data_IF_082368913431
#
_entry.id   IF_082368913431
#
_cell.length_a   1.000
_cell.length_b   1.000
_cell.length_c   1.000
_cell.angle_alpha   90.00
_cell.angle_beta   90.00
_cell.angle_gamma   90.00
#
_symmetry.space_group_name_H-M   'P 1'
#
loop_
_entity.id
_entity.type
_entity.pdbx_description
1 polymer ?
#
# COMPACT_ATOMS: atom_id res chain seq x y z
N UNK A 1 45.12 -8.08 -8.47
CA UNK A 1 46.10 -9.03 -7.35
C UNK A 1 45.66 -10.39 -6.79
N UNK A 2 46.54 -11.06 -7.17
CA UNK A 2 45.70 -12.64 -6.58
C UNK A 2 45.33 -12.70 -5.21
N UNK A 3 44.26 -12.27 -4.72
CA UNK A 3 43.43 -12.41 -3.36
C UNK A 3 43.98 -14.29 -2.78
N UNK A 4 45.35 -14.18 -2.43
CA UNK A 4 45.50 -15.21 -1.14
C UNK A 4 44.37 -15.57 -0.30
N UNK A 5 44.05 -17.08 -0.79
CA UNK A 5 42.92 -17.87 0.45
C UNK A 5 43.26 -17.60 1.88
N UNK A 6 42.87 -17.02 2.57
CA UNK A 6 43.44 -16.95 3.98
C UNK A 6 43.01 -18.50 4.48
N UNK A 7 43.49 -19.44 5.03
CA UNK A 7 43.66 -20.76 5.92
C UNK A 7 42.43 -20.73 6.06
N UNK A 8 41.42 -21.68 6.49
CA UNK A 8 40.39 -22.13 7.30
C UNK A 8 40.98 -22.03 9.19
N UNK A 9 41.45 -22.65 9.67
CA UNK A 9 42.26 -22.25 10.86
C UNK A 9 42.71 -20.76 11.32
N UNK A 10 42.84 -20.09 9.79
CA UNK A 10 42.97 -18.58 10.22
C UNK A 10 41.62 -17.91 10.13
N UNK A 11 40.96 -17.83 9.58
CA UNK A 11 39.46 -17.68 9.31
C UNK A 11 38.96 -17.80 11.04
N UNK A 12 39.00 -19.41 11.27
CA UNK A 12 38.62 -19.53 12.98
C UNK A 12 39.23 -18.94 13.93
N UNK A 13 40.60 -18.60 13.63
CA UNK A 13 41.21 -17.34 14.80
C UNK A 13 40.68 -15.92 14.76
N UNK A 14 40.66 -15.25 13.52
CA UNK A 14 40.43 -13.88 13.40
C UNK A 14 38.44 -14.12 14.07
N UNK A 15 37.67 -15.15 13.70
CA UNK A 15 36.74 -14.59 14.04
C UNK A 15 36.01 -14.89 15.53
N UNK A 16 37.65 -15.94 16.49
CA UNK A 16 37.07 -15.70 17.91
C UNK A 16 37.80 -14.55 18.70
N UNK A 17 38.60 -13.89 17.87
CA UNK A 17 39.30 -13.02 18.68
C UNK A 17 38.38 -11.43 18.34
N UNK A 18 37.35 -11.64 16.96
CA UNK A 18 36.56 -10.60 16.78
C UNK A 18 35.12 -10.85 18.01
N UNK A 19 35.23 -12.26 18.13
CA UNK A 19 34.29 -12.23 19.58
C UNK A 19 34.92 -11.67 20.90
N UNK A 20 36.12 -11.86 21.33
CA UNK A 20 36.48 -11.81 22.50
C UNK A 20 37.05 -10.20 22.35
N UNK A 21 37.03 -9.88 21.72
CA UNK A 21 37.33 -8.36 21.36
C UNK A 21 36.27 -7.66 21.63
N UNK A 22 34.79 -7.72 21.53
CA UNK A 22 33.91 -7.39 20.95
C UNK A 22 33.80 -5.98 19.87
N UNK A 23 34.80 -6.66 18.87
CA UNK A 23 35.07 -6.32 17.64
C UNK A 23 33.64 -6.77 16.85
N UNK A 24 33.21 -5.00 16.99
CA UNK A 24 31.90 -4.51 15.51
C UNK A 24 31.94 -3.88 14.36
N UNK A 25 32.21 -4.40 13.55
CA UNK A 25 32.28 -3.99 12.11
C UNK A 25 31.46 -2.67 11.97
N UNK A 26 31.96 -1.54 11.95
CA UNK A 26 30.99 -0.14 10.99
C UNK A 26 31.02 -0.56 9.81
N UNK A 27 29.80 -0.13 9.47
CA UNK A 27 28.79 -0.36 8.08
C UNK A 27 29.30 0.52 7.39
N UNK A 28 29.68 2.18 8.08
CA UNK A 28 30.17 2.64 7.80
C UNK A 28 31.28 2.82 6.48
N UNK A 29 32.17 1.82 6.84
CA UNK A 29 33.54 1.42 6.48
C UNK A 29 33.10 0.87 4.92
N UNK A 30 32.30 0.32 4.85
CA UNK A 30 31.92 -0.34 4.27
C UNK A 30 31.26 0.39 2.53
N UNK A 31 30.87 1.70 3.02
CA UNK A 31 30.59 2.67 2.13
C UNK A 31 31.87 3.44 1.48
N UNK A 32 32.62 3.70 1.80
CA UNK A 32 33.98 3.94 1.65
C UNK A 32 34.93 2.87 1.01
N UNK A 33 34.91 1.45 1.00
CA UNK A 33 35.31 0.36 -0.12
C UNK A 33 34.29 0.34 -1.05
N UNK A 34 32.63 0.67 -1.59
CA UNK A 34 32.00 0.62 -2.65
C UNK A 34 31.30 -0.69 -2.65
N UNK A 35 31.65 -1.40 -1.13
CA UNK A 35 30.85 -2.82 -0.65
C UNK A 35 29.63 -2.58 -0.53
N UNK A 36 28.70 -3.79 -0.66
CA UNK A 36 26.87 -3.62 0.21
C UNK A 36 27.04 -2.84 1.17
N UNK A 37 26.16 -2.01 1.42
CA UNK A 37 25.95 -1.51 3.09
C UNK A 37 24.93 -2.46 3.48
N UNK A 38 24.42 -3.40 2.90
CA UNK A 38 23.41 -4.48 3.92
C UNK A 38 21.90 -3.55 4.00
N UNK A 39 21.76 -2.19 3.51
CA UNK A 39 20.60 -2.08 3.55
C UNK A 39 20.13 -1.48 2.87
N UNK A 40 18.08 -1.92 2.48
CA UNK A 40 17.35 -1.36 1.73
C UNK A 40 16.55 -0.81 2.50
N UNK A 41 16.08 0.74 1.60
CA UNK A 41 15.43 1.48 1.89
C UNK A 41 13.50 0.84 1.22
N UNK A 42 13.16 0.93 2.48
CA UNK A 42 11.78 1.02 2.49
C UNK A 42 10.64 1.88 2.84
N UNK A 43 10.60 2.64 1.85
CA UNK A 43 9.96 4.17 1.20
C UNK A 43 8.35 4.05 0.62
N UNK A 44 7.64 4.95 1.72
CA UNK A 44 6.28 4.92 1.65
C UNK A 44 5.47 6.38 0.99
N UNK A 45 4.73 6.35 0.37
CA UNK A 45 4.21 7.42 -0.61
C UNK A 45 3.63 8.15 0.29
N UNK A 46 4.12 9.50 0.88
CA UNK A 46 3.20 10.37 1.56
C UNK A 46 2.32 10.91 1.53
N UNK A 47 1.32 10.31 0.41
CA UNK A 47 0.30 11.17 -0.79
C UNK A 47 -0.88 11.13 0.61
N UNK A 48 -1.10 10.84 1.64
CA UNK A 48 -2.02 10.90 2.33
C UNK A 48 -1.56 11.48 3.92
N UNK A 49 -1.93 12.49 4.41
CA UNK A 49 -1.80 13.24 5.39
C UNK A 49 -2.71 12.12 6.85
N UNK A 50 -2.14 11.43 6.90
CA UNK A 50 -2.64 10.13 8.10
C UNK A 50 -2.61 11.00 9.27
N UNK A 51 -3.89 10.46 9.66
CA UNK A 51 -4.04 11.31 11.29
C UNK A 51 -3.67 10.43 12.96
N UNK A 52 -2.97 9.03 11.98
CA UNK A 52 -1.99 8.57 12.73
C UNK A 52 -0.52 7.88 12.16
N UNK A 53 0.23 7.38 12.68
CA UNK A 53 1.42 6.82 12.32
C UNK A 53 0.86 6.39 11.33
N UNK A 54 1.41 6.01 9.76
CA UNK A 54 1.15 5.19 8.98
C UNK A 54 1.52 3.68 9.45
N UNK A 55 2.27 3.48 10.17
CA UNK A 55 3.08 2.02 10.94
C UNK A 55 1.73 1.73 11.64
N UNK A 56 0.54 2.49 12.19
CA UNK A 56 -0.26 2.10 12.81
C UNK A 56 -1.73 1.77 11.99
N UNK A 57 -1.53 2.03 10.78
CA UNK A 57 -2.31 1.09 9.56
C UNK A 57 -2.20 -0.11 9.83
N UNK A 58 -3.16 -0.91 9.73
CA UNK A 58 -2.99 -2.82 9.89
C UNK A 58 -2.18 -3.28 8.68
N UNK A 59 -2.19 -2.23 7.27
CA UNK A 59 -1.80 -3.19 6.28
C UNK A 59 -0.60 -2.48 5.95
N UNK A 60 -0.24 -1.27 5.90
CA UNK A 60 1.07 -1.06 6.01
C UNK A 60 1.92 -1.46 7.05
N UNK A 61 1.55 -2.10 8.39
CA UNK A 61 2.28 -2.39 9.57
C UNK A 61 2.30 -4.22 9.43
N UNK A 62 1.11 -4.72 8.65
CA UNK A 62 2.00 -5.98 8.64
C UNK A 62 2.72 -6.28 7.13
N UNK A 63 3.39 -5.03 6.35
CA UNK A 63 3.82 -5.56 5.34
C UNK A 63 5.24 -4.90 5.80
N UNK A 64 5.32 -4.00 6.43
CA UNK A 64 6.67 -3.57 6.94
C UNK A 64 7.24 -4.62 7.82
N UNK A 65 6.65 -5.33 8.59
CA UNK A 65 6.77 -6.03 9.76
C UNK A 65 7.72 -7.27 9.18
N UNK A 66 6.33 -7.82 7.74
CA UNK A 66 6.87 -8.85 7.38
C UNK A 66 8.20 -9.07 6.13
N UNK A 67 8.31 -7.47 5.86
CA UNK A 67 9.78 -7.28 4.44
C UNK A 67 10.84 -7.72 5.92
N UNK A 68 11.09 -6.64 6.67
CA UNK A 68 11.47 -6.56 7.77
C UNK A 68 12.19 -8.19 8.28
N UNK A 69 11.24 -9.03 8.74
CA UNK A 69 11.63 -10.20 9.07
C UNK A 69 12.36 -10.70 8.07
N UNK A 70 12.02 -10.72 6.77
CA UNK A 70 12.38 -11.49 5.63
C UNK A 70 13.79 -11.39 5.39
N UNK A 71 14.27 -9.86 5.28
CA UNK A 71 15.52 -9.30 5.01
C UNK A 71 16.31 -9.30 6.10
N UNK A 72 16.08 -9.30 7.08
CA UNK A 72 16.45 -9.58 8.63
C UNK A 72 17.36 -11.00 8.52
N UNK A 73 16.55 -11.92 8.17
CA UNK A 73 17.12 -13.76 7.97
C UNK A 73 18.03 -13.83 6.67
N UNK A 74 18.11 -12.83 5.87
CA UNK A 74 19.21 -13.00 5.11
C UNK A 74 20.14 -11.52 5.31
N UNK A 75 20.36 -11.15 6.48
CA UNK A 75 21.31 -9.89 6.92
C UNK A 75 21.12 -8.90 5.97
N UNK A 76 20.09 -8.34 5.61
CA UNK A 76 19.80 -6.70 5.64
C UNK A 76 19.36 -6.05 6.53
N UNK A 77 19.50 -4.49 6.74
CA UNK A 77 18.73 -3.71 7.56
C UNK A 77 17.75 -3.07 6.42
N UNK A 78 16.31 -2.63 7.54
CA UNK A 78 15.26 -1.40 6.75
C UNK A 78 15.96 -0.26 7.06
N UNK A 79 15.79 0.41 6.23
CA UNK A 79 15.69 2.30 6.48
C UNK A 79 14.58 2.66 5.78
N UNK A 80 13.71 2.58 7.38
CA UNK A 80 11.86 3.14 6.46
C UNK A 80 11.89 4.40 6.79
N UNK A 81 11.13 4.81 5.66
CA UNK A 81 10.76 6.25 5.39
C UNK A 81 9.54 7.05 4.84
N UNK A 82 8.74 7.87 4.84
CA UNK A 82 8.17 8.24 4.33
C UNK A 82 8.34 9.44 3.21
N UNK A 83 7.88 9.54 2.28
CA UNK A 83 7.92 10.86 1.25
C UNK A 83 7.36 10.95 0.03
N UNK A 84 6.90 12.21 -0.72
CA UNK A 84 6.28 12.21 -1.94
C UNK A 84 7.38 12.90 -2.85
N UNK A 85 8.44 13.17 -2.91
CA UNK A 85 9.66 13.55 -3.06
C UNK A 85 10.54 12.20 -3.84
N UNK A 86 11.02 12.02 -5.03
CA UNK A 86 11.51 11.16 -5.76
C UNK A 86 13.11 11.43 -5.57
N UNK A 87 13.43 12.85 -5.32
CA UNK A 87 14.79 13.50 -5.35
C UNK A 87 15.14 13.40 -3.31
N UNK A 88 14.30 13.31 -2.79
CA UNK A 88 14.73 12.48 -1.21
C UNK A 88 14.99 11.47 -1.22
N UNK A 89 14.52 9.79 -2.22
CA UNK A 89 14.89 9.13 -2.40
C UNK A 89 15.84 8.86 -3.01
N UNK A 90 16.18 9.57 -4.00
CA UNK A 90 17.93 9.42 -4.75
C UNK A 90 18.66 9.73 -3.59
N UNK A 91 18.88 10.78 -3.26
CA UNK A 91 19.75 11.78 -2.05
C UNK A 91 19.87 10.83 -0.94
N UNK A 92 19.04 9.88 -0.68
CA UNK A 92 19.02 9.27 0.67
C UNK A 92 19.52 7.48 0.28
N UNK A 93 19.33 7.05 -0.78
CA UNK A 93 19.99 6.07 -1.31
C UNK A 93 21.36 6.54 -1.68
N UNK A 94 21.41 7.37 -2.11
CA UNK A 94 23.32 7.45 -2.23
C UNK A 94 23.89 8.08 -1.72
N UNK A 95 23.78 8.52 0.05
CA UNK A 95 24.21 9.14 0.91
C UNK A 95 24.74 8.02 1.74
N UNK A 96 24.02 7.29 2.03
CA UNK A 96 23.62 5.98 2.74
C UNK A 96 24.13 4.53 1.90
N UNK A 97 24.56 4.76 0.89
CA UNK A 97 24.47 4.09 -0.06
C UNK A 97 23.57 2.52 0.01
N UNK A 98 22.66 2.17 0.18
CA UNK A 98 21.89 1.62 -0.11
C UNK A 98 21.31 0.65 -0.92
N UNK A 99 21.40 -0.93 -0.89
CA UNK A 99 21.74 -1.57 -1.98
C UNK A 99 20.38 -1.60 -2.98
N UNK A 100 19.01 -1.28 -2.57
CA UNK A 100 17.92 -1.47 -3.22
C UNK A 100 16.96 -0.60 -2.34
N UNK A 101 15.57 -0.48 -3.27
CA UNK A 101 14.44 0.19 -3.05
C UNK A 101 13.22 -0.38 -2.88
N UNK A 102 12.13 -0.66 -1.65
CA UNK A 102 11.34 -0.82 -1.36
C UNK A 102 10.20 -0.19 -1.65
N UNK A 103 9.46 0.27 -2.84
CA UNK A 103 8.20 1.27 -3.11
C UNK A 103 7.16 1.32 -3.10
N UNK A 104 6.31 1.53 -1.60
CA UNK A 104 5.34 1.59 -1.25
C UNK A 104 4.19 2.32 -1.72
N UNK A 105 3.06 2.27 -2.19
CA UNK A 105 1.62 3.36 -3.25
C UNK A 105 2.57 4.19 -4.13
N UNK A 106 3.94 4.35 -4.73
CA UNK A 106 3.83 5.06 -5.51
C UNK A 106 3.20 4.54 -7.20
N UNK A 107 3.38 5.66 -7.81
CA UNK A 107 3.18 5.78 -9.13
C UNK A 107 3.99 5.11 -10.03
N UNK A 108 3.77 4.06 -10.93
CA UNK A 108 4.76 3.46 -11.60
C UNK A 108 5.83 4.72 -12.33
N UNK A 109 5.14 6.12 -13.10
CA UNK A 109 6.06 6.50 -13.51
C UNK A 109 6.73 6.88 -12.15
N UNK A 110 7.09 7.41 -10.88
CA UNK A 110 7.72 7.19 -10.01
C UNK A 110 8.73 5.96 -9.65
N UNK A 111 8.29 5.38 -9.74
CA UNK A 111 9.24 3.78 -9.78
C UNK A 111 10.34 4.09 -10.70
N UNK A 112 9.61 4.45 -12.11
CA UNK A 112 10.80 4.30 -13.04
C UNK A 112 11.45 5.45 -12.72
N UNK A 113 11.07 6.40 -12.38
CA UNK A 113 12.05 8.01 -12.19
C UNK A 113 13.02 7.57 -11.25
N UNK A 114 12.40 6.99 -10.47
CA UNK A 114 13.56 6.28 -8.85
C UNK A 114 14.60 5.51 -9.44
N UNK A 115 14.12 4.73 -10.50
CA UNK A 115 14.74 3.24 -10.93
C UNK A 115 16.10 3.78 -11.61
N UNK A 116 15.42 5.19 -12.43
CA UNK A 116 16.62 5.90 -13.55
C UNK A 116 17.81 6.56 -12.82
N UNK A 117 17.33 6.98 -11.54
CA UNK A 117 17.54 8.16 -11.11
C UNK A 117 19.18 7.34 -10.19
N UNK A 118 18.82 6.10 -9.71
CA UNK A 118 19.57 4.97 -8.37
C UNK A 118 20.55 4.24 -9.13
N UNK A 119 19.78 4.04 -10.44
CA UNK A 119 20.43 2.73 -11.16
C UNK A 119 20.49 1.10 -10.07
N UNK A 120 19.76 1.21 -9.28
CA UNK A 120 19.76 -0.14 -8.43
C UNK A 120 18.52 -0.63 -8.48
N UNK A 121 18.38 -2.05 -7.79
CA UNK A 121 17.02 -2.51 -7.78
C UNK A 121 15.82 -1.99 -7.10
N UNK A 122 14.56 -1.43 -7.68
CA UNK A 122 13.47 -1.19 -7.16
C UNK A 122 12.56 -2.27 -7.19
N UNK A 123 12.36 -2.35 -6.18
CA UNK A 123 10.77 -3.17 -6.07
C UNK A 123 9.55 -2.11 -5.17
N UNK A 124 8.25 -2.63 -6.66
CA UNK A 124 7.29 -1.35 -5.77
C UNK A 124 5.91 -2.42 -5.40
N UNK A 125 5.30 -1.94 -4.58
CA UNK A 125 4.35 -2.54 -3.80
C UNK A 125 2.95 -1.77 -4.27
N UNK A 126 1.93 -2.26 -4.71
CA UNK A 126 0.74 -1.63 -5.24
C UNK A 126 0.66 -0.32 -5.20
N UNK A 127 1.91 -0.10 -6.81
CA UNK A 127 2.33 0.89 -8.05
C UNK A 127 0.94 0.81 -8.66
N UNK A 128 0.81 2.09 -8.74
CA UNK A 128 -0.39 2.00 -9.87
C UNK A 128 -0.41 3.46 -10.76
N UNK A 129 -1.44 3.34 -11.80
CA UNK A 129 -1.06 4.24 -13.11
C UNK A 129 -0.53 3.39 -14.31
N UNK A 130 -1.34 4.02 -15.59
CA UNK A 130 -1.05 3.32 -16.52
C UNK A 130 0.87 3.05 -17.71
N UNK A 131 1.55 3.87 -16.76
CA UNK A 131 3.45 4.17 -17.37
C UNK A 131 3.45 2.27 -17.53
N UNK A 132 3.67 1.77 -18.81
CA UNK A 132 4.42 1.08 -19.31
C UNK A 132 5.86 0.53 -17.88
N UNK A 133 5.43 -0.56 -17.42
CA UNK A 133 6.15 -0.48 -16.55
C UNK A 133 7.99 -0.87 -16.84
N UNK A 134 8.95 -0.25 -16.37
CA UNK A 134 10.26 -0.90 -16.76
C UNK A 134 10.55 -1.92 -16.54
N UNK A 135 11.49 -2.45 -16.92
CA UNK A 135 11.86 -3.83 -16.92
C UNK A 135 12.63 -4.07 -15.76
N UNK A 136 13.17 -3.12 -15.34
CA UNK A 136 14.06 -3.37 -13.94
C UNK A 136 12.91 -2.58 -12.93
N UNK A 137 12.18 -2.11 -12.71
CA UNK A 137 11.20 -2.06 -11.50
C UNK A 137 10.23 -2.78 -11.39
N UNK A 138 10.25 -4.33 -10.53
CA UNK A 138 9.11 -5.05 -10.39
C UNK A 138 8.39 -4.57 -10.04
N UNK A 139 6.87 -5.06 -9.65
CA UNK A 139 5.53 -4.65 -9.39
C UNK A 139 5.06 -5.79 -8.75
N UNK A 140 4.72 -5.73 -7.17
CA UNK A 140 3.93 -6.67 -6.92
C UNK A 140 2.43 -6.06 -6.23
N UNK A 141 1.71 -6.47 -6.34
CA UNK A 141 0.37 -5.81 -6.37
C UNK A 141 -1.19 -6.77 -6.69
N UNK A 142 -2.05 -6.18 -6.07
CA UNK A 142 -3.31 -6.87 -6.30
C UNK A 142 -4.07 -6.78 -7.91
N UNK A 143 -4.96 -7.31 -8.13
CA UNK A 143 -5.45 -6.56 -9.83
C UNK A 143 -6.90 -6.20 -8.52
N UNK A 144 -6.81 -5.04 -8.28
CA UNK A 144 -7.68 -4.59 -8.22
C UNK A 144 -9.22 -3.94 -9.14
N UNK A 145 -8.88 -4.02 -10.47
CA UNK A 145 -9.58 -4.08 -11.20
C UNK A 145 -10.68 -5.02 -11.16
N UNK A 146 -9.99 -6.07 -11.05
CA UNK A 146 -10.88 -7.45 -10.95
C UNK A 146 -11.51 -7.08 -9.93
N UNK A 147 -10.60 -6.98 -8.53
CA UNK A 147 -11.51 -6.69 -7.68
C UNK A 147 -12.57 -5.79 -7.39
N UNK A 148 -12.66 -4.90 -8.00
CA UNK A 148 -13.40 -4.02 -7.87
C UNK A 148 -15.13 -4.22 -8.62
N UNK A 149 -14.45 -5.53 -9.76
CA UNK A 149 -15.32 -6.06 -10.76
C UNK A 149 -16.40 -7.06 -10.26
N UNK A 150 -15.63 -7.61 -9.17
CA UNK A 150 -16.30 -8.95 -8.76
C UNK A 150 -16.97 -8.48 -7.61
N UNK A 151 -16.59 -7.37 -6.94
CA UNK A 151 -17.36 -6.77 -6.15
C UNK A 151 -18.56 -6.49 -6.70
N UNK A 152 -19.21 -5.47 -7.46
CA UNK A 152 -20.21 -5.20 -8.27
C UNK A 152 -21.10 -6.02 -8.57
N UNK A 153 -20.30 -7.23 -9.35
CA UNK A 153 -21.19 -8.46 -9.87
C UNK A 153 -21.85 -8.92 -8.27
N UNK A 154 -21.22 -9.02 -7.68
CA UNK A 154 -21.94 -10.19 -5.95
C UNK A 154 -23.07 -8.92 -5.44
N UNK A 155 -22.90 -7.62 -5.29
CA UNK A 155 -23.81 -6.66 -5.05
C UNK A 155 -25.13 -6.25 -5.73
N UNK A 156 -24.96 -6.63 -7.13
CA UNK A 156 -26.09 -6.49 -8.15
C UNK A 156 -26.55 -8.13 -8.04
N UNK A 157 -25.94 -9.38 -7.67
CA UNK A 157 -26.47 -10.66 -7.40
C UNK A 157 -27.10 -10.88 -6.45
N UNK A 158 -27.16 -9.78 -4.77
CA UNK A 158 -27.68 -9.76 -4.16
C UNK A 158 -28.51 -9.21 -4.00
N UNK A 159 -29.23 -8.52 -5.68
CA UNK A 159 -30.43 -7.23 -5.62
C UNK A 159 -30.13 -5.98 -5.24
N UNK A 160 -29.47 -5.37 -4.49
CA UNK A 160 -29.02 -4.04 -4.69
C UNK A 160 -29.50 -3.20 -5.36
N UNK A 161 -29.78 -2.16 -5.46
CA UNK A 161 -30.27 -1.19 -6.56
C UNK A 161 -29.48 -0.42 -6.58
N UNK A 162 -29.14 0.71 -5.92
CA UNK A 162 -28.51 2.06 -5.24
C UNK A 162 -27.18 1.51 -4.48
N UNK A 163 -25.80 1.48 -5.11
CA UNK A 163 -24.98 1.35 -4.65
C UNK A 163 -23.87 2.98 -4.78
N UNK A 164 -24.00 2.93 -3.88
CA UNK A 164 -22.70 3.85 -2.95
C UNK A 164 -21.29 3.13 -3.20
N UNK A 165 -20.25 3.91 -4.03
CA UNK A 165 -19.21 3.30 -3.89
C UNK A 165 -18.46 4.18 -3.24
N UNK A 166 -17.49 4.00 -2.22
CA UNK A 166 -17.16 4.91 -0.94
C UNK A 166 -15.20 4.68 -0.91
N UNK A 167 -14.59 5.71 -0.77
CA UNK A 167 -13.06 5.88 -0.85
C UNK A 167 -12.30 7.04 -0.23
N UNK A 168 -11.47 7.40 0.67
CA UNK A 168 -11.19 8.29 1.09
C UNK A 168 -10.27 9.20 0.35
N UNK A 169 -9.96 8.65 -1.39
CA UNK A 169 -8.83 9.48 -2.45
C UNK A 169 -10.23 8.95 -4.12
N UNK A 170 -10.01 9.72 -4.90
CA UNK A 170 -10.28 9.27 -6.46
C UNK A 170 -9.05 8.89 -7.09
N UNK A 171 -7.94 8.99 -6.89
CA UNK A 171 -7.08 8.32 -7.49
C UNK A 171 -5.94 7.08 -6.78
N UNK A 172 -4.89 6.49 -7.49
CA UNK A 172 -4.18 5.18 -7.39
C UNK A 172 -5.18 4.14 -7.18
N UNK A 173 -5.00 3.27 -6.49
CA UNK A 173 -5.58 2.05 -5.87
C UNK A 173 -7.55 2.25 -6.13
N UNK A 174 -8.05 2.90 -5.12
CA UNK A 174 -8.96 3.41 -5.00
C UNK A 174 -9.35 3.92 -6.79
N UNK A 175 -8.88 4.73 -7.02
CA UNK A 175 -9.34 5.06 -8.94
C UNK A 175 -9.45 3.19 -9.61
N UNK A 176 -8.77 2.67 -9.28
CA UNK A 176 -8.67 1.10 -10.54
C UNK A 176 -9.57 0.62 -9.92
N UNK A 177 -9.93 0.32 -8.53
CA UNK A 177 -11.16 -0.49 -8.07
C UNK A 177 -12.25 0.33 -8.39
N UNK A 178 -12.70 1.73 -7.98
CA UNK A 178 -13.77 2.17 -8.96
C UNK A 178 -14.27 2.30 -10.17
N UNK A 179 -13.20 2.33 -10.96
CA UNK A 179 -12.80 1.77 -12.76
C UNK A 179 -13.28 0.25 -12.74
N UNK A 180 -12.99 -0.60 -12.12
CA UNK A 180 -13.39 -1.75 -12.38
C UNK A 180 -15.17 -2.29 -12.26
N UNK A 181 -15.31 -1.51 -10.72
CA UNK A 181 -16.57 -1.08 -10.18
C UNK A 181 -17.39 -0.96 -11.28
N UNK A 182 -17.29 0.45 -12.04
CA UNK A 182 -18.24 1.26 -12.58
C UNK A 182 -18.35 0.74 -14.09
N UNK A 183 -17.38 -0.24 -14.61
CA UNK A 183 -17.24 -0.88 -15.94
C UNK A 183 -18.19 -2.14 -15.62
N UNK A 184 -18.06 -3.00 -14.76
CA UNK A 184 -19.15 -3.71 -14.37
C UNK A 184 -20.44 -3.85 -14.20
N UNK A 185 -20.79 -2.73 -13.12
CA UNK A 185 -22.24 -1.81 -13.37
C UNK A 185 -22.45 -1.74 -14.69
N UNK A 186 -21.93 -1.08 -15.75
CA UNK A 186 -22.23 -0.70 -17.16
C UNK A 186 -22.47 -1.85 -17.80
N UNK A 187 -21.76 -3.01 -17.65
CA UNK A 187 -21.86 -4.35 -18.64
C UNK A 187 -23.18 -5.04 -17.77
N UNK A 188 -23.69 -5.29 -16.57
CA UNK A 188 -24.69 -5.68 -16.21
C UNK A 188 -26.07 -4.94 -16.09
N UNK A 189 -25.67 -3.78 -16.07
CA UNK A 189 -27.46 -2.96 -16.17
C UNK A 189 -27.43 -2.29 -17.51
N UNK A 190 -28.47 -2.42 -18.04
CA UNK A 190 -29.11 -1.88 -19.30
C UNK A 190 -29.52 -0.28 -18.82
N UNK A 191 -29.38 0.23 -20.15
CA UNK A 191 -29.08 1.66 -20.13
C UNK A 191 -30.30 2.60 -19.32
N UNK A 192 -31.26 1.87 -19.51
CA UNK A 192 -32.67 2.34 -18.90
C UNK A 192 -32.96 1.92 -17.66
N UNK A 193 -32.14 0.96 -16.98
CA UNK A 193 -32.08 0.71 -15.75
C UNK A 193 -32.24 1.45 -14.11
N UNK A 194 -33.62 1.25 -13.65
CA UNK A 194 -33.30 2.15 -12.24
C UNK A 194 -32.54 1.81 -11.40
N UNK A 195 -31.57 1.34 -11.77
CA UNK A 195 -29.89 0.93 -10.53
C UNK A 195 -29.42 1.96 -10.80
N UNK A 196 -28.67 2.49 -9.23
CA UNK A 196 -27.73 3.23 -9.95
C UNK A 196 -26.26 2.88 -9.15
N UNK A 197 -25.32 3.46 -9.34
CA UNK A 197 -23.69 3.29 -8.72
C UNK A 197 -23.39 4.86 -8.87
N UNK A 198 -22.81 5.11 -7.55
CA UNK A 198 -21.87 6.24 -7.78
C UNK A 198 -20.90 6.57 -6.66
N UNK A 199 -19.85 7.05 -7.32
CA UNK A 199 -18.47 7.09 -6.33
C UNK A 199 -18.68 8.61 -4.83
N UNK A 200 -18.48 8.12 -3.75
CA UNK A 200 -18.95 9.11 -3.30
C UNK A 200 -16.90 9.40 -2.52
N UNK A 201 -16.54 10.66 -2.43
CA UNK A 201 -15.28 10.68 -1.50
C UNK A 201 -16.17 11.30 -0.08
N UNK A 202 -15.15 9.41 0.73
CA UNK A 202 -16.20 10.10 2.24
C UNK A 202 -15.04 11.14 2.95
N UNK A 203 -13.58 11.38 2.68
CA UNK A 203 -12.36 12.47 3.07
C UNK A 203 -11.90 11.88 4.05
N UNK A 204 -10.54 12.48 4.65
CA UNK A 204 -9.84 11.53 4.74
C UNK A 204 -9.63 11.61 6.54
N UNK A 205 -10.40 12.47 7.19
CA UNK A 205 -10.48 12.90 8.49
C UNK A 205 -11.57 11.90 9.05
N UNK A 206 -11.75 11.24 10.33
CA UNK A 206 -12.78 10.23 11.31
C UNK A 206 -13.88 11.51 11.37
N UNK A 207 -13.77 13.02 11.38
CA UNK A 207 -14.79 13.76 11.49
C UNK A 207 -15.61 14.14 9.81
N UNK A 208 -15.11 14.09 8.79
CA UNK A 208 -15.74 13.79 7.65
C UNK A 208 -15.90 12.26 7.25
N UNK A 209 -15.79 11.26 7.34
CA UNK A 209 -16.38 10.46 7.43
C UNK A 209 -17.67 10.01 8.45
N UNK A 210 -17.77 10.19 9.26
CA UNK A 210 -18.66 10.35 10.33
C UNK A 210 -19.79 11.41 9.89
N UNK A 211 -19.45 12.35 9.28
CA UNK A 211 -20.78 13.24 8.78
C UNK A 211 -21.04 12.72 7.62
N UNK A 212 -20.39 11.84 7.02
CA UNK A 212 -21.16 11.13 6.22
C UNK A 212 -21.75 9.68 6.26
N UNK A 213 -21.64 9.27 7.56
CA UNK A 213 -22.26 8.31 8.16
C UNK A 213 -23.97 8.79 8.71
N UNK A 214 -23.29 9.90 9.37
CA UNK A 214 -24.86 11.05 9.44
C UNK A 214 -25.46 11.14 8.21
N UNK A 215 -25.06 11.50 7.21
CA UNK A 215 -25.81 11.31 6.34
C UNK A 215 -26.86 10.36 5.57
N UNK A 216 -25.72 8.93 6.08
CA UNK A 216 -26.76 7.66 5.36
C UNK A 216 -27.75 7.29 6.43
N UNK A 217 -27.85 7.60 7.54
CA UNK A 217 -28.45 7.23 8.68
C UNK A 217 -29.88 8.68 8.71
N UNK A 218 -29.79 9.39 7.83
CA UNK A 218 -30.56 10.67 7.35
C UNK A 218 -31.44 10.19 6.71
N UNK A 219 -30.95 9.41 5.64
CA UNK A 219 -31.25 8.50 4.61
C UNK A 219 -32.48 7.80 4.34
N UNK A 220 -32.39 7.15 5.91
CA UNK A 220 -33.01 5.78 6.00
C UNK A 220 -34.52 5.91 6.69
N UNK A 221 -35.77 5.09 6.07
CA UNK A 221 -35.33 4.15 4.83
C UNK A 221 -35.05 4.44 3.28
N UNK A 222 -34.30 3.37 2.97
CA UNK A 222 -33.97 4.25 1.55
C UNK A 222 -35.47 3.51 0.38
N UNK A 223 -35.31 4.16 -0.32
CA UNK A 223 -36.50 3.91 -1.31
C UNK A 223 -36.71 2.83 -2.57
N UNK A 224 -35.06 2.23 -2.40
CA UNK A 224 -34.78 1.32 -2.67
C UNK A 224 -33.90 0.39 -2.43
N UNK A 225 -33.43 -1.18 -2.20
CA UNK A 225 -32.41 -1.88 -1.36
C UNK A 225 -30.99 -1.04 -1.67
N UNK A 226 -30.25 -0.78 -0.59
CA UNK A 226 -29.18 0.11 -1.14
C UNK A 226 -28.29 -0.43 -0.30
N UNK A 227 -26.82 -0.18 -1.40
CA UNK A 227 -25.31 -0.71 -0.51
C UNK A 227 -24.55 0.16 -0.56
N UNK A 228 -23.48 0.23 0.45
CA UNK A 228 -22.70 1.34 0.10
C UNK A 228 -20.79 0.11 0.50
N UNK A 229 -20.40 0.18 -0.45
CA UNK A 229 -19.33 -0.71 -0.95
C UNK A 229 -17.73 0.56 -0.70
N UNK A 230 -16.98 0.02 0.30
CA UNK A 230 -15.88 0.89 0.81
C UNK A 230 -15.24 -0.06 0.24
N UNK A 231 -13.76 1.07 -0.92
CA UNK A 231 -12.74 0.15 -1.27
C UNK A 231 -12.35 -0.08 -0.32
N UNK A 232 -11.95 0.05 0.89
CA UNK A 232 -11.05 -0.70 1.76
C UNK A 232 -11.68 -0.94 3.17
N UNK A 233 -11.46 -2.23 3.35
CA UNK A 233 -11.88 -2.89 4.55
C UNK A 233 -12.58 -2.31 6.24
N UNK A 234 -10.88 -1.45 6.23
CA UNK A 234 -11.35 -0.70 7.24
C UNK A 234 -12.37 0.37 7.55
N UNK A 235 -12.50 1.41 6.60
CA UNK A 235 -13.57 1.61 6.20
C UNK A 235 -15.22 1.09 6.38
N UNK A 236 -15.25 0.02 6.38
CA UNK A 236 -15.96 -1.04 5.95
C UNK A 236 -16.54 -0.90 7.23
N UNK A 237 -15.57 -1.72 8.45
CA UNK A 237 -15.24 -1.75 9.76
C UNK A 237 -16.21 -0.47 10.37
N UNK A 238 -15.16 0.24 10.26
CA UNK A 238 -15.31 1.53 10.70
C UNK A 238 -17.28 1.98 10.79
N UNK A 239 -17.32 2.08 9.86
CA UNK A 239 -18.95 2.39 9.69
C UNK A 239 -19.70 1.18 10.01
N UNK A 240 -19.55 0.22 10.02
CA UNK A 240 -20.01 -0.84 10.43
C UNK A 240 -20.61 -0.69 12.02
N UNK A 241 -19.47 -0.23 12.63
CA UNK A 241 -19.38 0.14 13.92
C UNK A 241 -20.31 1.25 14.33
N UNK A 242 -20.11 2.20 13.57
CA UNK A 242 -20.69 3.61 13.91
C UNK A 242 -22.17 3.68 13.38
N UNK A 243 -22.52 2.54 12.74
CA UNK A 243 -23.89 2.83 12.07
C UNK A 243 -24.60 1.84 13.25
N UNK A 244 -24.10 0.55 13.62
CA UNK A 244 -24.51 -0.28 14.50
C UNK A 244 -24.80 0.29 16.11
N UNK A 245 -23.86 1.33 16.77
CA UNK A 245 -24.08 1.90 17.76
C UNK A 245 -25.30 2.89 17.77
N UNK A 246 -25.79 3.30 16.41
CA UNK A 246 -27.45 4.06 16.32
C UNK A 246 -28.26 3.24 16.25
N UNK A 247 -28.87 2.09 15.88
CA UNK A 247 -29.40 1.56 15.39
C UNK A 247 -29.71 1.03 14.33
N UNK A 248 -28.74 1.13 13.42
CA UNK A 248 -28.96 0.94 11.81
C UNK A 248 -28.94 -0.45 11.67
N UNK A 249 -29.81 -1.42 11.45
CA UNK A 249 -29.67 -2.78 11.10
C UNK A 249 -29.09 -3.17 10.13
N UNK A 250 -28.02 -3.86 9.85
CA UNK A 250 -27.09 -3.81 8.48
C UNK A 250 -27.17 -5.90 8.29
N UNK A 251 -27.80 -6.48 7.26
CA UNK A 251 -27.99 -5.78 5.86
C UNK A 251 -29.60 -5.28 6.13
N UNK A 252 -30.17 -4.97 6.76
CA UNK A 252 -31.80 -4.91 6.52
C UNK A 252 -32.50 -3.29 6.20
N UNK A 253 -31.35 -2.64 6.70
CA UNK A 253 -31.64 -0.52 6.62
C UNK A 253 -30.47 -0.73 5.65
N UNK A 254 -29.21 -1.36 5.48
CA UNK A 254 -28.23 -0.73 4.29
C UNK A 254 -27.66 -2.11 4.16
N UNK A 255 -26.77 -2.49 2.94
CA UNK A 255 -26.03 -3.23 2.98
C UNK A 255 -24.59 -2.28 3.16
N UNK A 256 -23.54 -3.31 3.49
CA UNK A 256 -22.19 -2.98 3.73
C UNK A 256 -21.15 -3.97 3.04
N UNK A 257 -20.55 -3.52 2.12
CA UNK A 257 -19.50 -4.29 1.22
C UNK A 257 -17.99 -3.48 1.12
#
# INVERSE_FOLDING_TARGET
GKTKKVSPATIELIEKLIQEMGYVQKLGLNVLNNTSSRMIALVIHAHRKYENSIISDPFYGKIIGFIEEKLQMQGYYIMLYSTDDVNKVFHTVMAWNIDGVVALSFSRNDCNKIWSLIHKPVISIDAYGSSQGSPFVTNIGLDDFTGGSRMIEYILGCGYHDIFVCATSDYGIDQTRWNGAREMFARLTEKNSSKKIRFINIGETTLTRESFYQQLIRRIPFPQKTAVFFLSDFYAIEAISYLATRGVCIPADIGIA
#
